data_IF_576974382733
#
_entry.id   IF_576974382733
#
_cell.length_a   1.000
_cell.length_b   1.000
_cell.length_c   1.000
_cell.angle_alpha   90.00
_cell.angle_beta   90.00
_cell.angle_gamma   90.00
#
_symmetry.space_group_name_H-M   'P 1'
#
loop_
_entity.id
_entity.type
_entity.pdbx_description
1 polymer ?
#
# COMPACT_ATOMS: atom_id res chain seq x y z
N UNK A 1 -26.94 -8.48 8.13
CA UNK A 1 -26.99 -7.80 6.99
C UNK A 1 -26.03 -8.56 5.66
N UNK A 2 -26.75 -9.36 4.39
CA UNK A 2 -26.37 -9.50 3.75
C UNK A 2 -25.49 -8.78 2.34
N UNK A 3 -24.38 -8.24 2.11
CA UNK A 3 -24.41 -7.42 1.34
C UNK A 3 -23.66 -8.52 0.19
N UNK A 4 -24.74 -8.31 -1.08
CA UNK A 4 -23.81 -9.29 -2.14
C UNK A 4 -23.40 -8.22 -3.33
N UNK A 5 -22.04 -8.55 -3.83
CA UNK A 5 -21.47 -7.68 -4.36
C UNK A 5 -21.33 -7.74 -5.92
N UNK A 6 -21.73 -6.66 -6.56
CA UNK A 6 -21.05 -6.62 -8.45
C UNK A 6 -20.40 -7.34 -8.80
N UNK A 7 -21.35 -8.17 -9.87
CA UNK A 7 -19.96 -9.00 -10.52
C UNK A 7 -18.49 -8.37 -11.28
N UNK A 8 -18.35 -7.33 -11.00
CA UNK A 8 -17.04 -6.39 -11.23
C UNK A 8 -16.38 -6.41 -10.35
N UNK A 9 -16.79 -6.35 -8.99
CA UNK A 9 -15.82 -6.55 -8.02
C UNK A 9 -15.62 -7.55 -7.57
N UNK A 10 -16.52 -8.83 -8.04
CA UNK A 10 -16.15 -9.98 -7.90
C UNK A 10 -14.83 -10.44 -8.69
N UNK A 11 -14.41 -9.82 -9.92
CA UNK A 11 -13.42 -10.11 -11.11
C UNK A 11 -12.08 -9.27 -10.51
N UNK A 12 -12.17 -8.58 -9.53
CA UNK A 12 -10.98 -7.73 -9.75
C UNK A 12 -9.99 -8.96 -9.08
N UNK A 13 -8.81 -8.94 -9.48
CA UNK A 13 -7.56 -9.90 -8.42
C UNK A 13 -7.26 -9.33 -7.06
N UNK A 14 -6.57 -10.44 -6.54
CA UNK A 14 -5.88 -10.21 -5.34
C UNK A 14 -4.79 -9.29 -5.30
N UNK A 15 -4.60 -8.38 -4.66
CA UNK A 15 -3.42 -6.77 -4.89
C UNK A 15 -2.12 -7.87 -4.65
N UNK A 16 -1.53 -7.32 -5.96
CA UNK A 16 -0.55 -8.08 -6.47
C UNK A 16 0.98 -8.06 -5.62
N UNK A 17 0.92 -7.81 -4.75
CA UNK A 17 1.67 -7.05 -3.18
C UNK A 17 1.68 -7.51 -1.90
N UNK A 18 0.24 -8.01 -1.95
CA UNK A 18 -0.77 -7.96 -0.47
C UNK A 18 0.44 -9.25 0.02
N UNK A 19 0.99 -10.28 -0.70
CA UNK A 19 2.11 -11.18 0.30
C UNK A 19 2.99 -10.51 0.81
N UNK A 20 3.53 -9.89 0.40
CA UNK A 20 4.98 -9.08 0.34
C UNK A 20 4.58 -8.04 1.72
N UNK A 21 3.32 -6.83 1.87
CA UNK A 21 3.59 -6.00 2.86
C UNK A 21 3.13 -6.87 4.42
N UNK A 22 2.54 -8.25 3.95
CA UNK A 22 2.17 -9.45 5.50
C UNK A 22 3.47 -9.42 5.66
N UNK A 23 4.12 -9.86 4.87
CA UNK A 23 6.05 -10.49 4.99
C UNK A 23 6.49 -8.85 5.73
N UNK A 24 6.47 -7.73 5.37
CA UNK A 24 6.98 -6.83 6.00
C UNK A 24 6.33 -6.39 7.01
N UNK A 25 5.23 -6.53 7.41
CA UNK A 25 4.72 -5.97 9.03
C UNK A 25 4.58 -6.93 9.55
N UNK A 26 4.96 -8.70 9.25
CA UNK A 26 5.57 -9.37 10.38
C UNK A 26 6.99 -9.25 10.74
N UNK A 27 8.03 -8.83 10.02
CA UNK A 27 9.17 -9.00 10.04
C UNK A 27 9.22 -7.53 11.10
N UNK A 28 8.67 -6.17 10.59
CA UNK A 28 8.78 -4.93 11.94
C UNK A 28 8.49 -5.45 13.14
N UNK A 29 6.99 -6.64 13.35
CA UNK A 29 6.48 -7.17 14.59
C UNK A 29 7.31 -7.82 15.62
N UNK A 30 8.07 -8.48 14.71
CA UNK A 30 9.51 -9.13 14.68
C UNK A 30 10.67 -8.32 15.34
N UNK A 31 10.92 -7.33 15.64
CA UNK A 31 11.51 -6.17 15.68
C UNK A 31 12.79 -5.76 14.58
N UNK A 32 12.86 -6.51 13.49
CA UNK A 32 13.91 -6.59 12.29
C UNK A 32 13.68 -4.79 11.94
N UNK A 33 15.13 -4.04 11.38
CA UNK A 33 15.26 -3.15 11.03
C UNK A 33 14.67 -3.68 9.28
N UNK A 34 14.47 -2.82 8.67
CA UNK A 34 13.86 -3.34 7.30
C UNK A 34 13.81 -2.61 6.51
N UNK A 35 15.10 -2.23 5.57
CA UNK A 35 14.87 -1.30 4.34
C UNK A 35 14.21 -1.55 3.04
N UNK A 36 13.31 -0.88 3.32
CA UNK A 36 12.29 -1.20 1.92
C UNK A 36 12.36 -0.44 0.81
N UNK A 37 12.90 -1.13 -0.60
CA UNK A 37 12.89 -0.89 -1.81
C UNK A 37 11.75 -1.11 -2.48
N UNK A 38 10.50 -1.65 -2.17
CA UNK A 38 9.09 -2.49 -3.07
C UNK A 38 8.23 -1.66 -3.73
N UNK A 39 8.29 -0.50 -3.14
CA UNK A 39 7.37 0.48 -3.26
C UNK A 39 8.04 1.96 -3.70
N UNK A 40 7.97 2.72 -5.01
CA UNK A 40 8.20 3.41 -5.97
C UNK A 40 7.61 5.01 -5.02
N UNK A 41 7.69 5.02 -3.82
CA UNK A 41 6.68 6.24 -3.28
C UNK A 41 7.58 7.06 -2.78
N UNK A 42 7.59 8.59 -3.37
CA UNK A 42 8.44 9.54 -2.82
C UNK A 42 9.13 9.86 -1.36
N UNK A 43 9.91 9.72 -0.94
CA UNK A 43 10.02 9.96 0.23
C UNK A 43 9.85 12.05 0.85
N UNK A 44 10.59 12.48 -0.60
CA UNK A 44 10.48 14.06 -0.28
C UNK A 44 9.30 14.28 -0.67
N UNK A 45 8.48 15.55 0.30
CA UNK A 45 7.42 16.51 -0.04
C UNK A 45 7.34 16.70 -1.41
N UNK A 46 5.82 17.12 -2.00
CA UNK A 46 5.56 17.84 -2.61
C UNK A 46 6.18 19.26 -2.96
N UNK A 47 6.76 19.64 -3.91
CA UNK A 47 6.86 21.03 -4.09
C UNK A 47 6.27 22.01 -3.51
N UNK A 48 7.22 23.02 -2.35
CA UNK A 48 6.07 24.08 -1.94
C UNK A 48 5.24 24.89 -2.66
N UNK A 49 5.44 25.38 -4.07
CA UNK A 49 4.95 25.81 -5.11
C UNK A 49 3.57 25.23 -5.21
N UNK A 50 3.47 23.63 -5.38
CA UNK A 50 2.43 22.66 -5.41
C UNK A 50 1.34 22.89 -4.63
N UNK A 51 2.08 22.97 -3.18
CA UNK A 51 0.99 22.69 -1.69
C UNK A 51 0.47 24.38 -1.83
N UNK A 52 0.97 25.04 -2.43
CA UNK A 52 0.73 26.52 -1.81
C UNK A 52 -0.75 27.15 -2.58
N UNK A 53 -1.05 26.44 -3.62
CA UNK A 53 -1.72 26.60 -5.17
C UNK A 53 -2.85 25.38 -5.07
N UNK A 54 -3.17 25.39 -3.57
CA UNK A 54 -4.12 24.12 -3.40
C UNK A 54 -5.41 24.69 -2.50
#
# INVERSE_FOLDING_TARGET
MNVDYSNKLKRIPSYLFAEIDRAIEKKKKEGKDIINLSVGDPDLPAPKRVVDAL
#
